data_IF_192534606326
#
_entry.id   IF_192534606326
#
_cell.length_a   1.000
_cell.length_b   1.000
_cell.length_c   1.000
_cell.angle_alpha   90.00
_cell.angle_beta   90.00
_cell.angle_gamma   90.00
#
_symmetry.space_group_name_H-M   'P 1'
#
loop_
_entity.id
_entity.type
_entity.pdbx_description
1 polymer ?
#
# COMPACT_ATOMS: atom_id res chain seq x y z
N UNK A 1 3.93 15.25 -10.26
CA UNK A 1 2.47 14.73 -10.13
C UNK A 1 3.08 13.06 -10.39
N UNK A 2 2.82 12.36 -9.62
CA UNK A 2 3.33 10.99 -10.09
C UNK A 2 2.39 10.14 -9.88
N UNK A 3 1.62 9.81 -10.92
CA UNK A 3 1.24 9.10 -11.84
C UNK A 3 1.09 7.21 -10.83
N UNK A 4 0.10 7.15 -10.13
CA UNK A 4 -0.29 5.63 -9.84
C UNK A 4 -0.59 5.21 -11.39
N UNK A 5 -0.22 4.28 -11.35
CA UNK A 5 -0.35 3.43 -12.68
C UNK A 5 -2.34 3.57 -12.69
N UNK A 6 -2.92 3.68 -14.14
CA UNK A 6 -4.38 3.56 -14.07
C UNK A 6 -4.61 2.36 -13.31
N UNK A 7 -6.09 3.13 -12.59
CA UNK A 7 -6.79 2.18 -12.15
C UNK A 7 -7.10 2.38 -10.78
N UNK A 8 -6.61 3.18 -9.57
CA UNK A 8 -6.46 3.21 -8.22
C UNK A 8 -8.15 3.09 -7.76
N UNK A 9 -8.36 1.94 -6.71
CA UNK A 9 -9.30 1.73 -6.39
C UNK A 9 -10.02 2.08 -5.00
N UNK A 10 -8.70 2.70 -4.13
CA UNK A 10 -8.32 3.07 -2.75
C UNK A 10 -7.17 3.85 -2.36
N UNK A 11 -7.01 4.91 -2.38
CA UNK A 11 -6.16 5.06 -1.94
C UNK A 11 -5.82 5.53 0.11
N UNK A 12 -5.15 5.37 0.82
CA UNK A 12 -5.36 5.65 2.25
C UNK A 12 -4.05 6.33 2.35
N UNK A 13 -3.86 7.37 3.58
CA UNK A 13 -2.85 7.90 4.39
C UNK A 13 -1.86 6.78 5.64
N UNK A 14 -1.18 6.60 5.69
CA UNK A 14 -0.76 6.27 7.04
C UNK A 14 1.16 6.27 7.06
N UNK A 15 1.32 6.19 8.54
CA UNK A 15 2.87 6.32 8.69
C UNK A 15 3.28 5.11 8.57
N UNK A 16 4.04 4.24 7.73
CA UNK A 16 4.01 3.08 7.17
C UNK A 16 5.41 2.23 8.23
N UNK A 17 6.29 3.14 8.36
CA UNK A 17 7.43 2.69 9.00
C UNK A 17 7.77 3.83 10.15
N UNK A 18 6.28 4.04 11.13
CA UNK A 18 6.78 4.74 11.79
C UNK A 18 7.88 6.22 12.15
N UNK A 19 8.09 6.51 11.20
CA UNK A 19 9.13 7.67 10.98
C UNK A 19 8.85 9.06 11.70
N UNK A 20 6.86 9.34 11.88
CA UNK A 20 6.54 10.19 12.58
C UNK A 20 5.80 10.95 10.83
N UNK A 21 6.17 9.93 9.44
CA UNK A 21 5.56 11.00 8.45
C UNK A 21 4.90 9.87 7.32
N UNK A 22 3.57 10.79 7.12
CA UNK A 22 2.28 10.14 6.70
C UNK A 22 3.26 9.42 4.79
N UNK A 23 2.52 8.40 4.70
CA UNK A 23 2.93 8.02 3.60
C UNK A 23 1.61 8.10 2.51
N UNK A 24 1.78 7.13 1.58
CA UNK A 24 0.16 7.03 0.47
C UNK A 24 0.47 5.65 0.19
N UNK A 25 -0.56 5.45 0.12
CA UNK A 25 -0.87 3.76 -0.42
C UNK A 25 -1.80 3.51 -1.32
N UNK A 26 -1.81 3.23 -2.39
CA UNK A 26 -2.61 2.68 -3.39
C UNK A 26 -2.53 1.34 -3.91
N UNK A 27 -4.45 1.40 -4.01
CA UNK A 27 -4.83 -0.45 -4.62
C UNK A 27 -5.03 0.13 -5.47
N UNK A 28 -4.17 -1.17 -6.91
CA UNK A 28 -4.44 -0.95 -7.97
C UNK A 28 -5.15 -2.24 -8.97
N UNK A 29 -5.95 -2.55 -9.05
CA UNK A 29 -6.94 -3.47 -9.01
C UNK A 29 -6.24 -4.12 -10.39
N UNK A 30 -6.07 -3.29 -11.45
CA UNK A 30 -5.81 -4.19 -12.27
C UNK A 30 -4.46 -4.70 -13.23
N UNK A 31 -3.59 -4.14 -12.27
CA UNK A 31 -1.95 -4.75 -11.85
C UNK A 31 -1.81 -5.65 -10.91
N UNK A 32 -2.75 -6.28 -10.28
CA UNK A 32 -2.67 -7.05 -9.23
C UNK A 32 -1.75 -6.82 -8.02
N UNK A 33 -1.61 -5.28 -7.82
CA UNK A 33 -0.48 -4.54 -6.63
C UNK A 33 -1.03 -3.31 -6.19
N UNK A 34 -0.37 -3.40 -4.98
CA UNK A 34 -0.64 -2.28 -4.40
C UNK A 34 1.01 -1.15 -4.16
N UNK A 35 0.83 0.28 -4.83
CA UNK A 35 1.86 1.38 -4.57
C UNK A 35 2.18 1.93 -3.34
N UNK A 36 3.21 1.94 -2.94
CA UNK A 36 3.52 2.21 -1.56
C UNK A 36 4.11 3.81 -2.05
N UNK A 37 3.95 5.12 -1.50
CA UNK A 37 4.51 6.56 -2.21
C UNK A 37 5.51 6.92 -0.90
N UNK A 38 6.00 6.34 -0.30
CA UNK A 38 6.67 6.99 0.73
C UNK A 38 7.66 8.29 0.73
N UNK A 39 7.08 9.15 1.81
CA UNK A 39 7.20 10.54 1.78
C UNK A 39 9.17 10.46 2.59
N UNK A 40 9.78 10.87 1.64
CA UNK A 40 11.54 11.01 2.23
C UNK A 40 11.04 12.30 2.74
N UNK A 41 12.17 12.68 3.21
CA UNK A 41 12.66 13.47 4.37
C UNK A 41 12.88 15.18 3.51
N UNK A 42 12.44 14.48 2.34
CA UNK A 42 13.25 16.07 1.11
C UNK A 42 11.97 16.67 0.64
N UNK A 43 10.63 15.94 1.45
CA UNK A 43 9.79 16.40 0.17
C UNK A 43 9.25 15.76 -0.90
N UNK A 44 10.04 14.79 -0.95
CA UNK A 44 9.98 13.69 -2.47
C UNK A 44 8.94 12.50 -2.21
N UNK A 45 8.88 11.64 -3.06
CA UNK A 45 8.05 10.58 -3.33
C UNK A 45 8.55 9.64 -3.32
N UNK A 46 9.28 8.24 -2.45
CA UNK A 46 9.81 6.84 -3.28
C UNK A 46 8.54 6.09 -3.52
N UNK A 47 8.34 5.43 -4.66
CA UNK A 47 7.38 4.56 -5.14
C UNK A 47 8.25 3.33 -4.72
N UNK A 48 7.32 2.19 -4.51
CA UNK A 48 7.11 1.11 -3.94
C UNK A 48 5.99 -0.03 -4.14
N UNK A 49 6.26 -0.88 -5.20
CA UNK A 49 5.21 -1.58 -5.56
C UNK A 49 5.40 -3.17 -4.97
N UNK A 50 4.38 -3.32 -4.16
CA UNK A 50 4.15 -4.92 -3.84
C UNK A 50 2.90 -5.50 -4.72
N UNK A 51 3.66 -6.45 -5.28
CA UNK A 51 3.03 -7.24 -6.06
C UNK A 51 1.79 -8.54 -5.42
N UNK A 52 0.54 -8.31 -5.34
CA UNK A 52 -0.36 -8.99 -4.69
C UNK A 52 -0.73 -9.93 -5.58
N UNK A 53 0.36 -11.27 -5.59
CA UNK A 53 0.19 -12.73 -6.22
C UNK A 53 -0.91 -13.09 -6.87
N UNK A 54 -1.82 -12.33 -8.09
CA UNK A 54 -2.77 -12.75 -8.67
C UNK A 54 -4.38 -12.36 -8.19
N UNK A 55 -4.54 -11.11 -7.16
CA UNK A 55 -5.55 -11.01 -6.76
C UNK A 55 -5.68 -9.24 -7.26
N UNK A 56 -7.05 -9.00 -7.24
CA UNK A 56 -7.58 -7.85 -7.86
C UNK A 56 -7.48 -6.80 -6.44
N UNK A 57 -6.58 -6.17 -6.00
CA UNK A 57 -7.25 -5.49 -4.70
C UNK A 57 -8.47 -4.95 -4.90
N UNK A 58 -9.30 -4.45 -3.59
CA UNK A 58 -10.12 -3.56 -3.84
C UNK A 58 -10.42 -2.43 -2.58
N UNK A 59 -9.75 -2.93 -1.90
CA UNK A 59 -9.48 -2.25 -0.64
C UNK A 59 -8.52 -2.58 -0.27
N UNK A 60 -7.25 -1.73 0.88
CA UNK A 60 -6.42 -2.07 1.60
C UNK A 60 -6.60 -1.41 2.77
N UNK A 61 -6.21 -1.79 4.24
CA UNK A 61 -6.10 -1.54 5.31
C UNK A 61 -4.38 -1.70 6.23
N UNK A 62 -3.93 -0.79 6.37
CA UNK A 62 -2.70 -0.55 6.93
C UNK A 62 -3.03 -1.08 8.14
N UNK A 63 -2.43 -2.25 8.90
CA UNK A 63 -2.05 -2.39 10.23
C UNK A 63 -0.92 -3.21 10.55
N UNK A 64 -0.16 -2.89 11.69
CA UNK A 64 0.69 -3.77 12.59
C UNK A 64 -0.03 -4.89 12.69
N UNK A 65 0.47 -5.99 12.04
CA UNK A 65 0.09 -7.53 12.22
C UNK A 65 0.94 -8.34 12.73
N UNK A 66 2.97 -7.65 13.23
CA UNK A 66 3.73 -8.39 13.67
C UNK A 66 3.74 -7.82 15.10
N UNK A 67 3.67 -6.72 15.78
CA UNK A 67 3.11 -6.26 16.68
C UNK A 67 5.25 -5.30 16.74
N UNK A 68 5.50 -4.62 15.40
CA UNK A 68 6.99 -4.46 15.15
C UNK A 68 6.68 -3.01 15.15
N UNK A 69 5.31 -2.32 15.36
CA UNK A 69 5.32 -0.87 15.09
C UNK A 69 5.27 -0.79 13.71
N UNK A 70 5.37 -1.27 12.86
CA UNK A 70 5.35 -1.00 11.16
C UNK A 70 4.29 -1.52 10.90
N UNK A 71 3.60 -0.68 9.73
CA UNK A 71 2.54 -1.33 9.31
C UNK A 71 2.25 -1.69 8.08
N UNK A 72 1.93 -2.70 8.48
CA UNK A 72 1.30 -4.10 7.18
C UNK A 72 0.42 -3.56 6.47
N UNK A 73 -0.05 -3.90 4.86
CA UNK A 73 -0.82 -3.89 4.34
C UNK A 73 -1.87 -5.25 3.95
N UNK A 74 -3.32 -5.14 4.60
CA UNK A 74 -4.11 -6.09 4.14
C UNK A 74 -5.31 -5.53 2.90
N UNK A 75 -4.98 -6.03 2.26
CA UNK A 75 -5.53 -6.14 0.56
C UNK A 75 -6.87 -6.85 0.49
N UNK A 76 -8.14 -6.66 0.36
CA UNK A 76 -9.31 -7.29 0.20
C UNK A 76 -9.80 -7.56 -1.94
N UNK A 77 -9.38 -8.65 -2.05
CA UNK A 77 -9.41 -8.96 -3.06
C UNK A 77 -11.22 -9.05 -3.80
N UNK A 78 -11.51 -8.95 -5.09
CA UNK A 78 -12.54 -9.45 -5.90
C UNK A 78 -13.32 -10.68 -5.43
N UNK A 79 -12.61 -11.12 -5.50
CA UNK A 79 -12.73 -13.43 -5.42
C UNK A 79 -13.49 -13.75 -3.69
N UNK A 80 -13.11 -12.46 -2.70
CA UNK A 80 -13.58 -13.05 -1.79
C UNK A 80 -12.23 -13.28 -0.63
N UNK A 81 -11.01 -13.35 -1.20
CA UNK A 81 -9.85 -13.60 -0.38
C UNK A 81 -8.50 -12.35 0.44
N UNK A 82 -8.27 -12.44 1.35
CA UNK A 82 -6.87 -11.37 1.79
C UNK A 82 -5.75 -11.85 1.85
N UNK A 83 -4.93 -10.84 1.07
CA UNK A 83 -3.40 -11.14 0.36
C UNK A 83 -2.93 -9.93 1.61
N UNK A 84 -2.09 -9.78 2.21
CA UNK A 84 -0.81 -9.42 3.52
C UNK A 84 0.68 -9.26 2.63
N UNK A 85 0.77 -7.86 2.54
CA UNK A 85 2.04 -7.40 1.84
C UNK A 85 2.66 -6.80 2.81
N UNK A 86 4.03 -7.16 3.54
CA UNK A 86 4.90 -6.59 4.32
C UNK A 86 5.29 -5.24 3.48
N UNK A 87 4.77 -3.81 4.27
CA UNK A 87 5.81 -2.77 3.38
C UNK A 87 6.85 -2.15 4.52
N UNK A 88 7.89 -3.63 4.36
CA UNK A 88 9.35 -3.39 4.70
C UNK A 88 10.03 -3.16 3.39
#
# INVERSE_FOLDING_TARGET
MLVSEPWPRQVVVADIDNEGKNDLLSAEYHYYSCSILKKDGSGSFLTQEIHLRGHNPTRILPVDLYGDNCLDVAALNNGGGVCIGMAE
#
